data_IF_051288578722
#
_entry.id   IF_051288578722
#
_cell.length_a   1.000
_cell.length_b   1.000
_cell.length_c   1.000
_cell.angle_alpha   90.00
_cell.angle_beta   90.00
_cell.angle_gamma   90.00
#
_symmetry.space_group_name_H-M   'P 1'
#
loop_
_entity.id
_entity.type
_entity.pdbx_description
1 polymer ?
#
# COMPACT_ATOMS: atom_id res chain seq x y z
N UNK A 1 -6.47 1.55 -3.84
CA UNK A 1 -5.08 1.57 -4.57
C UNK A 1 -4.43 0.09 -5.06
N UNK A 2 -4.23 -0.56 -3.79
CA UNK A 2 -3.72 -1.51 -3.53
C UNK A 2 -3.81 -3.04 -4.69
N UNK A 3 -5.43 -2.74 -5.36
CA UNK A 3 -5.87 -3.45 -6.36
C UNK A 3 -4.94 -3.28 -7.37
N UNK A 4 -4.46 -1.98 -8.29
CA UNK A 4 -3.38 -2.02 -9.21
C UNK A 4 -2.34 -2.71 -9.24
N UNK A 5 -2.25 -2.71 -7.76
CA UNK A 5 -0.97 -4.20 -7.80
C UNK A 5 -0.87 -5.51 -7.36
N UNK A 6 -2.11 -5.96 -8.06
CA UNK A 6 -2.59 -7.11 -8.22
C UNK A 6 -2.08 -7.45 -9.93
N UNK A 7 -1.33 -8.86 -10.25
CA UNK A 7 -0.53 -8.37 -11.75
C UNK A 7 0.08 -9.72 -11.64
N UNK A 8 0.25 -10.34 -13.27
CA UNK A 8 0.73 -10.99 -13.84
C UNK A 8 1.50 -10.32 -14.92
N UNK A 9 3.02 -11.00 -14.73
CA UNK A 9 3.65 -10.39 -16.07
C UNK A 9 4.26 -12.04 -16.31
N UNK A 10 4.86 -11.77 -17.89
CA UNK A 10 5.50 -13.06 -18.59
C UNK A 10 6.35 -12.12 -19.60
N UNK A 11 7.71 -12.24 -18.89
CA UNK A 11 8.55 -12.18 -19.75
C UNK A 11 9.48 -13.01 -20.52
N UNK A 12 10.55 -12.83 -21.38
CA UNK A 12 11.77 -13.65 -22.17
C UNK A 12 12.52 -13.27 -21.77
N UNK A 13 13.93 -14.20 -21.27
CA UNK A 13 15.05 -13.95 -21.02
C UNK A 13 15.94 -13.94 -22.38
N UNK A 14 16.80 -13.30 -22.64
CA UNK A 14 17.29 -13.03 -23.94
C UNK A 14 19.04 -12.58 -23.96
N UNK A 15 19.86 -13.53 -24.80
CA UNK A 15 21.54 -12.91 -24.67
C UNK A 15 21.57 -11.44 -25.17
N UNK A 16 22.46 -11.22 -25.47
CA UNK A 16 23.01 -9.85 -25.75
C UNK A 16 22.78 -10.08 -27.39
N UNK A 17 22.76 -11.17 -27.83
CA UNK A 17 22.65 -11.62 -29.33
C UNK A 17 20.84 -11.66 -29.76
N UNK A 18 20.00 -11.72 -28.86
CA UNK A 18 18.91 -12.13 -28.89
C UNK A 18 18.33 -13.30 -28.62
N UNK A 19 19.10 -14.20 -28.53
CA UNK A 19 18.73 -15.46 -28.64
C UNK A 19 17.93 -15.59 -27.37
N UNK A 20 16.85 -16.70 -27.56
CA UNK A 20 16.05 -17.09 -25.94
C UNK A 20 16.31 -17.81 -25.62
N UNK A 21 16.79 -17.62 -24.47
CA UNK A 21 17.30 -18.30 -23.31
C UNK A 21 16.18 -18.64 -21.85
N UNK A 22 15.68 -18.52 -22.42
CA UNK A 22 13.97 -19.08 -20.89
C UNK A 22 13.18 -18.06 -20.79
N UNK A 23 12.42 -18.11 -19.96
CA UNK A 23 11.12 -17.36 -19.72
C UNK A 23 11.32 -16.98 -18.34
N UNK A 24 10.43 -15.61 -17.83
CA UNK A 24 10.72 -15.38 -16.71
C UNK A 24 9.19 -15.28 -16.50
N UNK A 25 8.24 -15.63 -15.70
CA UNK A 25 7.34 -15.01 -14.53
C UNK A 25 7.30 -14.55 -13.36
N UNK A 26 6.32 -13.37 -13.34
CA UNK A 26 6.15 -13.04 -11.81
C UNK A 26 4.42 -12.69 -11.65
N UNK A 27 4.05 -12.89 -10.76
CA UNK A 27 2.68 -13.06 -10.35
C UNK A 27 2.69 -12.21 -8.68
N UNK A 28 1.87 -11.06 -8.46
CA UNK A 28 0.76 -10.91 -7.43
C UNK A 28 -0.46 -10.82 -7.04
N UNK A 29 -1.04 -11.81 -6.32
CA UNK A 29 -2.62 -12.09 -5.82
C UNK A 29 -3.02 -11.52 -4.88
N UNK A 30 -4.40 -11.55 -4.43
CA UNK A 30 -4.46 -11.73 -3.27
C UNK A 30 -5.04 -12.99 -2.78
N UNK A 31 -4.42 -13.06 -1.28
CA UNK A 31 -4.80 -14.44 -0.59
C UNK A 31 -4.69 -14.68 0.47
N UNK A 32 -5.34 -15.71 1.56
CA UNK A 32 -5.96 -15.75 3.00
C UNK A 32 -4.89 -16.82 3.27
N UNK A 33 -3.75 -16.56 4.33
CA UNK A 33 -2.72 -17.28 5.32
C UNK A 33 -3.43 -17.39 6.37
N UNK A 34 -3.87 -18.37 7.08
CA UNK A 34 -4.41 -18.58 8.99
C UNK A 34 -5.49 -17.24 9.22
N UNK A 35 -6.40 -17.45 7.85
CA UNK A 35 -7.62 -16.20 8.17
C UNK A 35 -7.09 -14.59 8.25
N UNK A 36 -5.90 -14.65 7.80
CA UNK A 36 -5.49 -13.46 7.57
C UNK A 36 -5.21 -13.39 6.35
N UNK A 37 -5.82 -11.83 5.72
CA UNK A 37 -5.64 -11.39 3.95
C UNK A 37 -4.29 -11.13 3.98
N UNK A 38 -3.68 -11.60 3.13
CA UNK A 38 -2.26 -11.42 2.48
C UNK A 38 -2.32 -11.27 0.77
N UNK A 39 -1.18 -10.76 0.57
CA UNK A 39 -0.87 -10.74 -0.80
C UNK A 39 0.54 -11.99 -0.89
N UNK A 40 -0.26 -12.66 -2.17
CA UNK A 40 1.27 -13.96 -2.64
C UNK A 40 1.87 -13.53 -3.71
N UNK A 41 3.16 -13.56 -3.54
CA UNK A 41 3.81 -13.52 -4.65
C UNK A 41 4.46 -14.76 -5.22
N UNK A 42 4.61 -15.38 -6.52
CA UNK A 42 4.99 -16.25 -6.92
C UNK A 42 5.54 -15.67 -8.20
N UNK A 43 7.21 -16.29 -8.06
CA UNK A 43 7.97 -15.57 -9.22
C UNK A 43 8.60 -17.02 -9.97
N UNK A 44 9.09 -16.91 -10.81
CA UNK A 44 9.16 -18.00 -11.54
C UNK A 44 10.37 -17.58 -12.59
N UNK A 45 11.42 -18.20 -12.77
CA UNK A 45 12.83 -18.28 -13.78
C UNK A 45 12.71 -20.03 -14.49
N UNK A 46 12.86 -19.85 -15.78
CA UNK A 46 13.26 -20.96 -16.36
C UNK A 46 14.32 -20.82 -17.68
N UNK A 47 15.18 -21.40 -17.85
CA UNK A 47 16.22 -21.20 -19.10
C UNK A 47 16.89 -22.36 -19.24
N UNK A 48 17.84 -22.02 -20.14
CA UNK A 48 19.07 -23.26 -20.44
C UNK A 48 20.13 -22.25 -20.72
N UNK A 49 21.23 -22.71 -19.81
CA UNK A 49 22.71 -22.07 -20.11
C UNK A 49 23.20 -23.16 -20.63
N UNK A 50 24.18 -23.26 -22.05
CA UNK A 50 24.64 -24.42 -22.61
C UNK A 50 24.25 -25.58 -22.51
N UNK A 51 23.08 -25.54 -22.93
CA UNK A 51 21.86 -27.12 -23.55
C UNK A 51 21.78 -27.53 -21.75
N UNK A 52 22.06 -27.10 -20.98
CA UNK A 52 21.59 -27.45 -18.90
C UNK A 52 20.87 -26.50 -18.93
N UNK A 53 19.09 -27.21 -18.58
CA UNK A 53 18.37 -26.49 -17.72
C UNK A 53 18.49 -26.00 -16.64
N UNK A 54 18.43 -24.33 -16.36
CA UNK A 54 18.65 -24.29 -14.67
C UNK A 54 16.88 -23.05 -14.33
N UNK A 55 16.79 -23.44 -13.61
CA UNK A 55 15.41 -22.73 -13.14
C UNK A 55 15.30 -22.07 -11.71
N UNK A 56 14.71 -21.39 -11.25
CA UNK A 56 14.57 -20.72 -10.23
C UNK A 56 12.95 -20.53 -9.55
N UNK A 57 12.05 -21.54 -8.44
CA UNK A 57 10.99 -20.82 -8.02
C UNK A 57 10.76 -20.15 -7.10
N UNK A 58 10.40 -19.33 -6.70
CA UNK A 58 10.24 -18.79 -5.54
C UNK A 58 8.98 -18.22 -5.08
N UNK A 59 8.10 -18.52 -3.92
CA UNK A 59 7.23 -17.86 -3.09
C UNK A 59 7.11 -17.54 -2.16
N UNK A 60 6.70 -16.16 -1.75
CA UNK A 60 6.25 -16.07 -0.45
C UNK A 60 7.44 -15.63 0.01
N UNK A 61 8.38 -14.74 -0.89
CA UNK A 61 9.61 -13.55 -0.20
C UNK A 61 9.33 -12.45 -0.18
N UNK A 62 8.75 -12.19 0.71
CA UNK A 62 7.89 -10.87 1.56
C UNK A 62 8.89 -9.46 0.98
N UNK A 63 10.11 -9.47 1.13
CA UNK A 63 11.32 -8.29 0.65
C UNK A 63 11.22 -7.74 -1.05
N UNK A 64 11.25 -9.13 -1.40
CA UNK A 64 10.99 -9.06 -3.00
C UNK A 64 10.10 -8.49 -3.84
N UNK A 65 9.09 -9.19 -3.35
CA UNK A 65 7.49 -8.56 -3.39
C UNK A 65 7.37 -7.48 -3.15
N UNK A 66 7.44 -6.90 -1.82
CA UNK A 66 7.18 -5.46 -1.63
C UNK A 66 8.19 -4.72 -2.77
N UNK A 67 9.62 -4.44 -2.85
CA UNK A 67 9.84 -3.79 -3.99
C UNK A 67 9.24 -3.69 -5.54
N UNK A 68 9.08 -5.10 -5.74
CA UNK A 68 8.05 -4.97 -6.71
C UNK A 68 6.78 -4.10 -7.02
N UNK A 69 6.33 -4.51 -5.92
CA UNK A 69 5.15 -3.57 -6.29
C UNK A 69 5.12 -2.32 -5.46
N UNK A 70 6.16 -1.56 -4.68
CA UNK A 70 6.47 -0.77 -4.95
C UNK A 70 7.12 -0.07 -6.47
N UNK A 71 7.96 -0.66 -6.87
CA UNK A 71 8.38 -0.40 -8.11
C UNK A 71 7.29 -0.01 -9.18
N UNK A 72 5.98 -1.04 -9.32
CA UNK A 72 4.81 -1.03 -9.78
C UNK A 72 3.64 0.31 -9.12
N UNK A 73 3.72 0.77 -8.17
CA UNK A 73 3.23 2.17 -7.55
C UNK A 73 3.90 3.32 -8.05
N UNK A 74 5.28 3.37 -8.32
CA UNK A 74 5.77 4.32 -8.94
C UNK A 74 5.70 4.90 -10.45
N UNK A 75 6.08 3.25 -10.83
CA UNK A 75 5.63 3.13 -12.46
C UNK A 75 4.19 3.84 -13.00
N UNK A 76 3.08 3.68 -12.48
CA UNK A 76 1.85 4.06 -11.90
C UNK A 76 1.25 5.28 -11.44
N UNK A 77 2.90 6.12 -10.79
CA UNK A 77 2.51 7.59 -10.21
C UNK A 77 3.16 8.36 -10.92
N UNK A 78 3.80 7.66 -12.27
CA UNK A 78 4.97 8.26 -12.64
C UNK A 78 5.94 9.13 -12.19
N UNK A 79 6.34 8.69 -11.07
CA UNK A 79 7.18 9.45 -10.23
C UNK A 79 8.03 8.68 -8.85
N UNK A 80 9.57 8.52 -9.12
CA UNK A 80 9.89 7.99 -7.75
C UNK A 80 10.21 9.05 -6.99
N UNK A 81 9.94 9.34 -5.71
CA UNK A 81 10.61 10.46 -4.73
C UNK A 81 11.92 10.34 -4.79
N UNK A 82 12.41 11.16 -3.91
CA UNK A 82 13.88 11.03 -3.67
C UNK A 82 14.50 10.78 -2.32
N UNK A 83 15.54 9.83 -2.18
CA UNK A 83 16.03 9.64 -0.96
C UNK A 83 15.06 8.05 -0.69
N UNK A 84 14.44 7.09 -1.77
CA UNK A 84 13.59 6.20 -1.40
C UNK A 84 14.67 5.03 -1.10
N UNK A 85 14.32 4.23 0.19
CA UNK A 85 15.47 3.78 0.51
C UNK A 85 14.91 2.97 1.64
N UNK A 86 14.98 1.50 1.57
CA UNK A 86 14.17 0.72 2.21
C UNK A 86 15.00 -0.83 2.66
N UNK A 87 14.78 -1.40 3.86
CA UNK A 87 15.93 -2.07 4.54
C UNK A 87 15.28 -3.83 3.55
N UNK A 88 16.14 -5.04 3.01
CA UNK A 88 15.76 -5.96 2.21
C UNK A 88 16.66 -7.05 2.72
N UNK A 89 16.17 -7.64 2.39
CA UNK A 89 16.86 -9.21 2.81
C UNK A 89 17.74 -9.85 1.76
N UNK A 90 19.42 -10.37 2.01
CA UNK A 90 19.55 -10.92 0.66
C UNK A 90 19.30 -12.35 0.68
N UNK A 91 19.94 -13.11 0.02
CA UNK A 91 20.10 -14.87 -0.21
C UNK A 91 20.56 -15.26 0.99
N UNK A 92 21.23 -14.58 1.62
CA UNK A 92 21.89 -15.20 2.71
C UNK A 92 21.40 -14.31 4.13
N UNK A 93 20.08 -14.04 3.65
CA UNK A 93 19.52 -13.93 4.85
C UNK A 93 20.13 -13.03 5.84
N UNK A 94 21.18 -11.78 5.38
CA UNK A 94 21.79 -10.68 5.86
C UNK A 94 20.77 -9.50 5.80
N UNK A 95 20.54 -8.51 6.30
CA UNK A 95 20.32 -7.06 6.45
C UNK A 95 20.56 -6.50 5.32
N UNK A 96 20.15 -5.90 4.20
CA UNK A 96 20.92 -5.35 3.09
C UNK A 96 19.39 -3.97 3.04
N UNK A 97 20.15 -2.83 2.07
CA UNK A 97 19.43 -1.78 1.64
C UNK A 97 19.36 -1.72 0.22
N UNK A 98 18.07 -1.43 0.37
CA UNK A 98 17.08 -1.28 -1.26
C UNK A 98 16.81 0.15 -1.41
N UNK A 99 18.04 0.72 -2.76
CA UNK A 99 17.76 1.97 -2.82
C UNK A 99 16.65 1.99 -4.34
N UNK A 100 15.81 3.44 -4.86
CA UNK A 100 15.08 3.44 -5.84
C UNK A 100 15.54 4.87 -6.04
N UNK A 101 15.34 4.53 -7.84
CA UNK A 101 16.14 6.21 -8.39
C UNK A 101 15.33 6.03 -9.60
N UNK A 102 14.54 7.48 -9.96
CA UNK A 102 13.87 7.37 -11.22
C UNK A 102 15.05 7.53 -12.47
N UNK A 103 14.70 6.54 -13.38
CA UNK A 103 15.61 6.73 -15.02
C UNK A 103 15.13 8.05 -16.06
N UNK A 104 13.79 8.24 -15.77
CA UNK A 104 12.97 9.04 -16.81
C UNK A 104 11.83 8.06 -17.54
N UNK A 105 11.33 8.82 -18.71
CA UNK A 105 10.71 7.82 -19.71
C UNK A 105 11.74 7.26 -20.85
N UNK A 106 11.74 6.53 -20.98
CA UNK A 106 12.45 5.58 -22.27
C UNK A 106 11.71 5.17 -23.44
N UNK A 107 12.33 5.30 -25.04
CA UNK A 107 11.35 4.65 -26.11
C UNK A 107 11.81 3.11 -26.08
N UNK A 108 10.77 1.97 -25.84
CA UNK A 108 11.06 1.38 -26.14
C UNK A 108 10.14 0.56 -27.60
N UNK A 109 10.44 -0.27 -28.31
CA UNK A 109 9.49 -0.77 -29.48
C UNK A 109 9.19 -2.43 -29.27
N UNK A 110 7.91 -2.50 -29.55
CA UNK A 110 7.76 -3.88 -29.26
C UNK A 110 6.32 -4.10 -30.48
N UNK A 111 6.55 -5.24 -30.92
CA UNK A 111 6.02 -5.42 -32.65
C UNK A 111 5.80 -4.39 -33.33
N UNK A 112 6.65 -3.82 -33.18
CA UNK A 112 7.07 -2.86 -34.64
C UNK A 112 6.20 -0.98 -33.82
N UNK A 113 5.57 -1.38 -32.92
CA UNK A 113 5.04 0.12 -31.82
C UNK A 113 6.08 0.71 -31.18
N UNK A 114 6.25 1.65 -31.23
CA UNK A 114 7.24 2.13 -30.08
C UNK A 114 6.38 3.07 -29.09
N UNK A 115 7.20 2.63 -27.94
CA UNK A 115 5.96 3.01 -26.36
C UNK A 115 6.81 3.55 -25.48
N UNK A 116 6.06 4.60 -25.20
CA UNK A 116 6.80 5.20 -23.83
C UNK A 116 6.71 4.47 -22.18
N UNK A 117 8.04 4.20 -21.64
CA UNK A 117 8.03 3.41 -20.73
C UNK A 117 8.91 4.04 -19.20
N UNK A 118 8.39 3.77 -18.53
CA UNK A 118 8.70 4.40 -17.17
C UNK A 118 9.62 3.56 -16.52
N UNK A 119 11.38 4.25 -16.62
CA UNK A 119 12.41 3.37 -16.19
C UNK A 119 12.32 3.47 -14.42
N UNK A 120 12.81 2.52 -13.66
CA UNK A 120 13.19 2.48 -12.21
C UNK A 120 14.42 2.02 -12.29
N UNK A 121 15.42 2.50 -11.66
CA UNK A 121 17.07 1.83 -10.72
C UNK A 121 16.60 1.19 -10.10
N UNK A 122 16.74 0.00 -9.54
CA UNK A 122 16.96 -0.48 -8.19
C UNK A 122 18.13 -0.81 -7.83
N UNK A 123 18.74 -0.43 -6.47
CA UNK A 123 20.32 -0.89 -6.22
C UNK A 123 20.43 -1.24 -5.19
N UNK A 124 20.57 -2.92 -4.71
CA UNK A 124 20.90 -3.53 -3.76
C UNK A 124 22.39 -2.91 -2.90
N UNK A 125 22.71 -2.32 -1.85
CA UNK A 125 23.61 -2.62 -1.37
C UNK A 125 23.88 -3.20 0.20
N UNK A 126 25.11 -4.15 -0.60
CA UNK A 126 25.67 -5.19 0.63
C UNK A 126 26.39 -4.74 1.29
N UNK A 127 26.64 -5.10 2.59
CA UNK A 127 28.13 -4.84 3.18
C UNK A 127 29.15 -4.83 3.02
N UNK A 128 29.70 -6.39 2.30
CA UNK A 128 30.77 -6.80 1.85
C UNK A 128 31.30 -7.02 0.14
N UNK A 129 30.09 -6.89 -0.31
CA UNK A 129 29.83 -7.37 -1.46
C UNK A 129 29.45 -5.66 -2.50
N UNK A 130 29.71 -5.86 -4.23
CA UNK A 130 29.54 -5.09 -5.15
C UNK A 130 27.95 -5.30 -5.01
N UNK A 131 27.44 -3.71 -5.16
CA UNK A 131 26.32 -2.98 -5.13
C UNK A 131 25.43 -3.98 -6.74
N UNK A 132 23.89 -4.59 -6.56
CA UNK A 132 23.85 -5.34 -7.49
C UNK A 132 22.35 -4.28 -7.97
N UNK A 133 22.89 -3.66 -9.26
CA UNK A 133 21.64 -2.30 -9.65
C UNK A 133 20.79 -3.40 -10.76
N UNK A 134 19.34 -3.19 -11.02
CA UNK A 134 18.63 -3.14 -12.10
C UNK A 134 17.96 -1.63 -12.72
N UNK A 135 17.94 -1.91 -13.84
CA UNK A 135 17.31 -1.39 -14.63
C UNK A 135 15.95 -2.09 -14.59
N UNK A 136 14.72 -1.14 -14.50
CA UNK A 136 13.54 -1.93 -14.80
C UNK A 136 12.26 -0.83 -15.37
N UNK A 137 11.51 -1.31 -16.45
CA UNK A 137 11.00 -0.56 -17.04
C UNK A 137 9.36 -1.13 -17.08
N UNK A 138 8.86 -0.11 -17.62
CA UNK A 138 7.23 -0.29 -16.80
C UNK A 138 6.39 0.77 -17.79
N UNK A 139 5.41 0.01 -18.79
CA UNK A 139 4.14 0.30 -18.85
C UNK A 139 3.14 0.53 -17.69
N UNK A 140 1.85 1.20 -17.90
CA UNK A 140 1.03 1.48 -16.66
C UNK A 140 0.73 0.39 -16.13
N UNK A 141 0.54 -0.81 -16.79
CA UNK A 141 0.05 -2.49 -16.49
C UNK A 141 0.87 -3.15 -16.86
N UNK A 142 2.15 -3.43 -17.02
CA UNK A 142 2.98 -4.36 -17.08
C UNK A 142 4.37 -3.90 -17.06
N UNK A 143 5.45 -4.83 -16.14
CA UNK A 143 6.43 -4.25 -16.59
C UNK A 143 7.36 -4.80 -18.03
N UNK A 144 7.89 -4.03 -18.53
CA UNK A 144 8.29 -4.41 -19.92
C UNK A 144 9.26 -5.10 -20.00
N UNK A 145 10.29 -4.65 -19.62
CA UNK A 145 11.94 -4.88 -19.32
C UNK A 145 12.76 -5.12 -17.81
N UNK A 146 13.77 -6.03 -17.55
CA UNK A 146 14.50 -5.62 -17.11
C UNK A 146 16.39 -6.05 -17.32
N UNK A 147 16.52 -5.24 -16.58
CA UNK A 147 18.33 -5.84 -16.53
C UNK A 147 19.03 -5.40 -15.82
N UNK A 148 19.92 -6.54 -15.40
CA UNK A 148 20.71 -6.33 -14.10
C UNK A 148 22.61 -5.85 -14.89
N UNK A 149 22.56 -4.53 -14.33
CA UNK A 149 24.15 -4.17 -15.19
C UNK A 149 24.92 -5.01 -14.96
N UNK A 150 25.92 -5.21 -15.61
CA UNK A 150 27.01 -5.75 -16.05
C UNK A 150 26.58 -7.72 -16.18
N UNK A 151 25.25 -7.81 -16.39
CA UNK A 151 24.85 -8.89 -17.00
C UNK A 151 24.70 -8.77 -18.39
N UNK A 152 24.98 -10.01 -19.27
CA UNK A 152 24.76 -10.05 -20.73
C UNK A 152 23.20 -10.63 -20.91
N UNK A 153 22.54 -10.98 -19.88
CA UNK A 153 20.87 -11.55 -20.02
C UNK A 153 19.69 -10.11 -19.83
N UNK A 154 19.13 -9.52 -20.91
CA UNK A 154 18.24 -9.02 -20.50
C UNK A 154 16.74 -9.53 -20.51
N UNK A 155 16.16 -9.10 -19.64
CA UNK A 155 14.34 -10.18 -19.68
C UNK A 155 13.80 -8.83 -20.05
N UNK A 156 12.91 -9.22 -21.26
CA UNK A 156 11.83 -8.15 -21.68
C UNK A 156 10.35 -8.60 -22.13
N UNK A 157 9.42 -8.57 -22.67
CA UNK A 157 8.77 -8.51 -23.61
C UNK A 157 8.68 -8.51 -24.59
N UNK A 158 8.18 -9.60 -25.71
CA UNK A 158 8.30 -9.43 -27.06
C UNK A 158 7.07 -9.08 -27.88
N UNK A 159 6.35 -9.48 -27.52
CA UNK A 159 4.99 -8.92 -27.45
C UNK A 159 3.86 -8.23 -26.86
N UNK A 160 3.27 -7.24 -26.67
CA UNK A 160 2.14 -6.87 -26.00
C UNK A 160 1.21 -7.68 -25.56
N UNK A 161 1.11 -7.61 -24.17
CA UNK A 161 -0.05 -8.32 -23.83
C UNK A 161 -1.18 -7.90 -24.48
N UNK A 162 -1.99 -8.99 -24.34
CA UNK A 162 -3.32 -8.39 -24.94
C UNK A 162 -4.13 -7.88 -23.33
N UNK A 163 -5.03 -6.90 -23.58
CA UNK A 163 -5.25 -6.57 -22.24
C UNK A 163 -6.26 -7.29 -21.99
N UNK A 164 -5.99 -8.40 -20.94
CA UNK A 164 -7.37 -9.00 -19.74
C UNK A 164 -8.31 -8.03 -19.28
N UNK A 165 -9.46 -8.10 -19.01
CA UNK A 165 -10.41 -7.49 -18.94
C UNK A 165 -9.96 -7.46 -17.52
N UNK A 166 -9.94 -6.28 -16.61
CA UNK A 166 -9.29 -6.08 -15.46
C UNK A 166 -10.82 -7.05 -14.12
N UNK A 167 -10.31 -8.33 -13.69
CA UNK A 167 -11.26 -8.44 -13.16
C UNK A 167 -11.82 -8.27 -11.50
N UNK A 168 -12.97 -7.71 -11.95
CA UNK A 168 -13.12 -6.91 -10.52
C UNK A 168 -12.93 -7.44 -9.13
N UNK A 169 -11.67 -7.91 -8.59
CA UNK A 169 -11.47 -7.87 -8.12
C UNK A 169 -12.35 -8.20 -6.11
N UNK A 170 -13.41 -8.51 -5.68
CA UNK A 170 -14.00 -8.40 -4.34
C UNK A 170 -13.26 -7.65 -3.63
N UNK A 171 -14.03 -6.45 -3.15
CA UNK A 171 -13.30 -5.32 -2.35
C UNK A 171 -13.46 -6.12 -1.32
N UNK A 172 -12.03 -6.79 -0.76
CA UNK A 172 -11.86 -7.15 0.36
C UNK A 172 -12.33 -6.26 1.41
N UNK A 173 -13.77 -6.67 2.63
CA UNK A 173 -14.09 -6.36 3.36
C UNK A 173 -13.03 -6.40 4.86
N UNK A 174 -12.86 -5.19 5.25
CA UNK A 174 -11.85 -4.93 6.61
C UNK A 174 -12.40 -5.33 7.52
N UNK A 175 -12.60 -6.26 7.93
CA UNK A 175 -13.43 -7.39 9.39
C UNK A 175 -12.32 -7.09 10.85
N UNK A 176 -11.99 -5.46 10.64
CA UNK A 176 -11.05 -4.71 11.58
C UNK A 176 -11.50 -5.51 13.35
N UNK A 177 -12.68 -6.11 13.21
CA UNK A 177 -12.89 -6.74 14.92
C UNK A 177 -11.58 -8.14 14.93
N UNK A 178 -11.97 -8.48 13.78
CA UNK A 178 -11.49 -10.28 13.54
C UNK A 178 -9.56 -9.86 13.36
N UNK A 179 -9.24 -8.78 13.00
CA UNK A 179 -7.45 -8.47 13.19
C UNK A 179 -7.36 -8.00 14.48
N UNK A 180 -6.09 -8.95 15.26
CA UNK A 180 -5.88 -8.74 16.81
C UNK A 180 -5.17 -7.25 16.62
N UNK A 181 -4.59 -6.67 15.80
CA UNK A 181 -3.70 -5.38 16.06
C UNK A 181 -4.99 -4.44 16.20
N UNK A 182 -5.61 -4.39 14.70
CA UNK A 182 -6.64 -3.21 14.82
C UNK A 182 -7.46 -2.91 15.82
N UNK A 183 -8.11 -3.81 16.50
CA UNK A 183 -9.35 -4.17 17.60
C UNK A 183 -7.86 -3.95 18.40
N UNK A 184 -6.85 -4.39 18.95
CA UNK A 184 -6.16 -3.35 20.07
C UNK A 184 -5.93 -2.11 19.67
N UNK A 185 -5.59 -1.34 18.53
CA UNK A 185 -5.18 -0.05 18.71
C UNK A 185 -6.71 0.53 18.40
N UNK A 186 -7.87 0.14 18.28
CA UNK A 186 -9.07 0.22 18.86
C UNK A 186 -9.59 0.80 20.03
N UNK A 187 -9.34 -0.53 21.01
CA UNK A 187 -9.58 -0.63 22.00
C UNK A 187 -8.71 0.73 23.03
N UNK A 188 -7.70 0.71 22.32
CA UNK A 188 -6.50 1.38 23.49
C UNK A 188 -7.03 3.17 22.95
N UNK A 189 -7.60 3.25 21.95
CA UNK A 189 -8.17 4.78 21.49
C UNK A 189 -9.20 5.00 22.32
N UNK A 190 -10.12 3.92 22.21
CA UNK A 190 -11.44 3.91 22.89
C UNK A 190 -11.22 3.82 24.65
N UNK A 191 -10.51 3.33 24.99
CA UNK A 191 -10.33 3.61 26.76
C UNK A 191 -9.65 4.85 26.83
N UNK A 192 -8.62 5.55 25.81
CA UNK A 192 -7.83 6.85 25.82
C UNK A 192 -9.25 8.38 25.88
N UNK A 193 -10.43 7.96 25.07
CA UNK A 193 -11.59 9.13 25.01
C UNK A 193 -11.96 8.87 25.73
N UNK A 194 -12.56 7.19 26.54
CA UNK A 194 -13.37 7.17 28.01
C UNK A 194 -12.60 8.02 28.80
N UNK A 195 -11.37 7.74 29.02
CA UNK A 195 -10.49 8.46 30.14
C UNK A 195 -10.78 10.14 30.46
N UNK A 196 -10.37 10.48 28.90
CA UNK A 196 -10.47 12.26 28.69
C UNK A 196 -12.09 12.37 29.14
N UNK A 197 -13.10 11.78 27.95
CA UNK A 197 -14.35 12.16 28.59
C UNK A 197 -14.62 11.96 29.92
N UNK A 198 -14.41 11.09 30.57
CA UNK A 198 -14.48 11.30 32.28
C UNK A 198 -13.53 11.84 33.27
N UNK A 199 -12.82 12.44 32.40
CA UNK A 199 -12.12 13.60 33.26
C UNK A 199 -12.70 15.23 32.68
N UNK A 200 -12.52 15.19 32.07
CA UNK A 200 -13.64 16.43 31.71
C UNK A 200 -14.85 16.97 32.08
N UNK A 201 -15.86 15.61 32.71
CA UNK A 201 -17.21 15.69 33.52
C UNK A 201 -16.48 16.05 35.14
N UNK A 202 -15.39 15.36 35.40
CA UNK A 202 -14.67 15.47 36.61
C UNK A 202 -14.23 17.05 37.11
N UNK A 203 -13.70 17.63 35.90
CA UNK A 203 -13.52 18.83 35.78
C UNK A 203 -14.33 20.19 35.81
N UNK A 204 -15.45 19.68 35.05
CA UNK A 204 -16.60 19.94 35.07
C UNK A 204 -18.10 19.81 35.42
N UNK A 205 -18.00 20.37 36.85
CA UNK A 205 -19.12 19.92 38.17
C UNK A 205 -20.75 20.30 37.26
N UNK A 206 -20.24 21.39 36.80
CA UNK A 206 -21.57 22.96 36.28
C UNK A 206 -22.66 21.84 35.16
N UNK A 207 -21.60 21.15 34.49
CA UNK A 207 -22.18 19.98 33.79
C UNK A 207 -23.37 19.36 34.15
N UNK A 208 -22.73 18.26 34.98
CA UNK A 208 -23.64 17.66 35.61
C UNK A 208 -24.85 17.92 36.83
N UNK A 209 -24.43 19.24 37.66
CA UNK A 209 -25.31 19.62 37.97
C UNK A 209 -26.57 20.40 37.29
N UNK A 210 -26.14 21.20 36.24
CA UNK A 210 -27.35 21.73 34.93
C UNK A 210 -28.26 20.31 34.66
N UNK A 211 -27.57 19.34 33.94
CA UNK A 211 -28.36 17.78 33.73
C UNK A 211 -29.04 17.63 34.69
N UNK A 212 -28.76 17.47 35.59
CA UNK A 212 -29.57 17.26 36.95
C UNK A 212 -30.55 18.06 37.69
N UNK A 213 -30.05 18.88 37.42
CA UNK A 213 -31.87 20.43 37.11
C UNK A 213 -32.28 19.79 36.14
N UNK A 214 -32.24 20.04 34.94
CA UNK A 214 -33.10 19.52 33.54
C UNK A 214 -33.74 18.44 33.89
N UNK A 215 -33.42 17.27 34.60
CA UNK A 215 -33.83 16.13 34.34
C UNK A 215 -34.77 16.09 35.45
N UNK A 216 -34.63 17.39 36.72
CA UNK A 216 -35.70 17.26 37.55
C UNK A 216 -36.67 18.05 37.05
N UNK A 217 -36.57 19.06 36.59
CA UNK A 217 -37.91 20.05 35.61
C UNK A 217 -38.62 19.04 35.14
N UNK A 218 -37.97 18.44 33.83
CA UNK A 218 -38.60 17.56 33.49
C UNK A 218 -39.32 16.39 33.29
N UNK A 219 -39.07 16.09 34.99
CA UNK A 219 -39.89 14.50 35.70
C UNK A 219 -40.77 15.09 36.22
N UNK A 220 -40.64 16.73 36.63
CA UNK A 220 -41.72 17.49 37.33
C UNK A 220 -43.12 17.97 36.64
N UNK A 221 -42.46 18.79 35.62
CA UNK A 221 -43.72 19.44 34.37
C UNK A 221 -44.56 18.38 33.61
N UNK A 222 -43.55 17.19 33.13
CA UNK A 222 -43.93 16.65 31.99
C UNK A 222 -44.66 17.01 30.86
N UNK A 223 -43.87 17.94 30.51
CA UNK A 223 -44.43 18.28 29.20
C UNK A 223 -44.62 17.49 27.76
N UNK A 224 -45.99 17.29 26.76
CA UNK A 224 -46.24 16.61 25.61
C UNK A 224 -45.05 17.03 24.64
N UNK A 225 -44.31 17.90 25.14
CA UNK A 225 -43.14 17.95 23.68
C UNK A 225 -41.84 18.49 24.78
N UNK A 226 -41.00 17.61 24.86
CA UNK A 226 -39.46 17.49 25.40
C UNK A 226 -38.55 18.15 24.94
N UNK A 227 -38.46 18.09 23.46
CA UNK A 227 -37.68 18.87 23.06
C UNK A 227 -37.91 20.58 23.00
N UNK A 228 -39.13 21.11 22.73
CA UNK A 228 -39.24 22.67 22.65
C UNK A 228 -39.03 22.81 24.01
N UNK A 229 -39.09 22.13 25.21
CA UNK A 229 -38.76 22.78 26.14
C UNK A 229 -37.13 22.25 26.79
N UNK A 230 -36.81 21.25 26.43
CA UNK A 230 -35.02 21.24 26.30
C UNK A 230 -34.55 22.36 25.67
N UNK A 231 -35.12 23.01 24.73
CA UNK A 231 -34.79 23.89 23.67
C UNK A 231 -34.41 25.30 24.57
N UNK A 232 -35.98 25.59 24.97
CA UNK A 232 -36.10 26.65 26.18
C UNK A 232 -35.59 26.34 27.62
N UNK A 233 -35.13 25.42 28.25
CA UNK A 233 -34.28 25.59 29.20
C UNK A 233 -32.82 25.66 29.14
N UNK A 234 -32.52 25.24 27.85
CA UNK A 234 -30.85 25.11 27.63
C UNK A 234 -30.40 26.65 27.03
N UNK A 235 -31.73 27.26 26.35
CA UNK A 235 -31.53 28.78 25.65
C UNK A 235 -30.62 29.51 26.52
N UNK A 236 -30.95 29.69 28.02
CA UNK A 236 -29.95 30.70 28.84
C UNK A 236 -28.29 30.80 28.65
N UNK A 237 -28.07 29.70 28.70
CA UNK A 237 -26.70 28.83 28.59
C UNK A 237 -25.93 29.01 27.68
N UNK A 238 -26.47 29.24 26.26
CA UNK A 238 -25.55 29.76 25.53
C UNK A 238 -24.69 30.89 25.21
N UNK A 239 -23.86 30.96 25.64
CA UNK A 239 -22.55 32.00 25.63
C UNK A 239 -22.16 31.80 23.91
N UNK A 240 -21.79 33.11 23.68
CA UNK A 240 -21.22 33.34 22.50
C UNK A 240 -20.02 33.48 22.61
N UNK A 241 -19.35 32.35 22.34
CA UNK A 241 -17.93 32.53 22.37
C UNK A 241 -17.37 32.69 21.02
N UNK A 242 -16.35 33.60 21.48
CA UNK A 242 -15.64 33.88 20.47
C UNK A 242 -14.43 33.21 19.52
N UNK A 243 -14.42 33.35 18.53
CA UNK A 243 -13.77 32.26 17.62
C UNK A 243 -12.32 32.18 18.36
N UNK A 244 -11.78 31.13 18.42
CA UNK A 244 -10.78 30.40 18.78
C UNK A 244 -10.56 28.82 19.72
N UNK A 245 -10.37 27.85 18.72
CA UNK A 245 -9.64 27.27 17.90
C UNK A 245 -10.02 25.79 16.83
N UNK A 246 -9.97 26.07 15.67
CA UNK A 246 -10.05 25.18 14.80
C UNK A 246 -9.56 23.37 15.08
N UNK A 247 -10.45 22.78 15.71
CA UNK A 247 -10.56 21.29 15.70
C UNK A 247 -10.67 21.06 13.97
N UNK A 248 -9.16 21.03 13.21
CA UNK A 248 -9.16 20.57 12.07
C UNK A 248 -9.89 19.21 11.97
N UNK A 249 -10.89 19.13 11.68
CA UNK A 249 -11.71 18.10 10.63
C UNK A 249 -10.49 17.81 9.59
N UNK A 250 -9.92 16.57 9.91
CA UNK A 250 -8.73 15.65 9.06
C UNK A 250 -9.97 15.03 8.01
N UNK A 251 -9.96 15.80 6.40
CA UNK A 251 -10.61 15.44 5.32
C UNK A 251 -10.42 13.85 4.78
N UNK A 252 -11.68 13.19 4.97
CA UNK A 252 -11.87 12.13 4.58
C UNK A 252 -11.37 11.51 3.13
N UNK A 253 -10.79 12.70 2.72
CA UNK A 253 -10.01 12.56 1.35
C UNK A 253 -8.81 13.20 0.69
N UNK A 254 -7.94 12.35 0.89
CA UNK A 254 -6.67 11.89 0.43
C UNK A 254 -6.63 10.24 0.37
#
# INVERSE_FOLDING_TARGET
>A
ELQRCVFTDNLVSLSESGRDLGKFSVSVEFACRAQQPCMLVHAQSQGAIEDSLCGTTVTGLITEGSHLLLMRLFALKGKVPENMTFISIDQNLHIISATFEQLGVEKEEFDGECMEVFGIKRTLLFSEDDPQTWHCYFLPDHMVSRVQLGSPVAVKILQLPSYQEKVEIPKMSLSWEEDMQMRSKFLDRKEEQKADHASYLRRHPEIRALISDFLQFLLLRKPDDVFQFAREYFLPFTCHHPQSESTQAVDPSI
#
